data_IF_840869225078
#
_entry.id   IF_840869225078
#
_cell.length_a   1.000
_cell.length_b   1.000
_cell.length_c   1.000
_cell.angle_alpha   90.00
_cell.angle_beta   90.00
_cell.angle_gamma   90.00
#
_symmetry.space_group_name_H-M   'P 1'
#
loop_
_entity.id
_entity.type
_entity.pdbx_description
1 polymer ?
#
# COMPACT_ATOMS: atom_id res chain seq x y z
N UNK A 1 -11.45 -18.35 10.15
CA UNK A 1 -10.48 -17.07 10.08
C UNK A 1 -11.26 -15.81 9.11
N UNK A 2 -10.84 -14.72 9.42
CA UNK A 2 -11.55 -13.68 8.27
C UNK A 2 -11.01 -13.95 7.05
N UNK A 3 -11.20 -13.70 5.93
CA UNK A 3 -10.28 -13.88 4.54
C UNK A 3 -9.87 -12.26 4.32
N UNK A 4 -8.72 -12.67 4.07
CA UNK A 4 -7.67 -11.59 3.66
C UNK A 4 -7.74 -11.45 1.89
N UNK A 5 -8.01 -10.42 1.70
CA UNK A 5 -7.59 -9.78 0.14
C UNK A 5 -6.83 -8.92 -0.39
N UNK A 6 -5.75 -9.60 -0.80
CA UNK A 6 -4.33 -8.64 -1.82
C UNK A 6 -5.14 -7.91 -2.92
N UNK A 7 -4.94 -6.57 -3.62
CA UNK A 7 -5.01 -6.07 -4.28
C UNK A 7 -3.83 -5.28 -5.04
N UNK A 8 -4.17 -5.08 -6.34
CA UNK A 8 -3.01 -4.32 -7.13
C UNK A 8 -3.38 -4.18 -8.36
N UNK A 9 -2.74 -2.85 -9.21
CA UNK A 9 -3.06 -1.93 -10.24
C UNK A 9 -1.64 -2.54 -11.00
N UNK A 10 -1.79 -2.86 -12.14
CA UNK A 10 -0.78 -3.17 -13.25
C UNK A 10 -1.28 -2.75 -14.29
N UNK A 11 -0.16 -2.70 -15.17
CA UNK A 11 -0.22 -2.56 -16.38
C UNK A 11 1.38 -3.47 -16.94
N UNK A 12 2.12 -3.98 -16.13
CA UNK A 12 2.99 -5.11 -16.58
C UNK A 12 2.17 -6.45 -17.09
N UNK A 13 3.05 -7.08 -17.86
CA UNK A 13 2.42 -8.89 -18.23
C UNK A 13 2.33 -10.09 -16.28
N UNK A 14 1.94 -11.10 -17.19
CA UNK A 14 1.45 -12.10 -16.42
C UNK A 14 3.26 -12.55 -15.77
N UNK A 15 4.17 -12.08 -16.70
CA UNK A 15 5.37 -12.58 -16.46
C UNK A 15 6.40 -12.00 -15.33
N UNK A 16 5.71 -10.44 -15.12
CA UNK A 16 6.33 -9.73 -14.01
C UNK A 16 6.68 -10.29 -12.36
N UNK A 17 7.81 -10.53 -12.35
CA UNK A 17 8.74 -11.26 -11.14
C UNK A 17 7.59 -10.87 -9.78
N UNK A 18 7.43 -9.88 -9.42
CA UNK A 18 6.93 -9.18 -8.30
C UNK A 18 5.30 -9.42 -8.16
N UNK A 19 4.78 -9.66 -9.55
CA UNK A 19 3.15 -10.20 -9.34
C UNK A 19 3.23 -11.58 -9.39
N UNK A 20 4.53 -12.25 -9.54
CA UNK A 20 4.42 -13.91 -9.27
C UNK A 20 4.59 -14.41 -8.04
N UNK A 21 5.30 -13.42 -7.19
CA UNK A 21 6.10 -13.43 -5.88
C UNK A 21 5.07 -13.12 -5.07
N UNK A 22 4.07 -12.23 -5.35
CA UNK A 22 2.68 -12.07 -4.24
C UNK A 22 1.71 -13.39 -4.81
N UNK A 23 1.50 -13.93 -6.19
CA UNK A 23 0.72 -14.80 -5.78
C UNK A 23 0.66 -16.18 -5.59
N UNK A 24 2.07 -16.43 -5.64
CA UNK A 24 2.99 -17.38 -4.68
C UNK A 24 2.52 -17.65 -3.01
N UNK A 25 3.35 -16.02 -3.05
CA UNK A 25 2.87 -15.66 -1.43
C UNK A 25 1.25 -15.79 -1.16
N UNK A 26 0.27 -15.67 -1.55
CA UNK A 26 -0.84 -15.35 -1.87
C UNK A 26 -1.77 -16.56 -1.32
N UNK A 27 -1.45 -18.02 -2.93
CA UNK A 27 -1.91 -18.69 -2.81
C UNK A 27 -1.07 -19.92 -1.50
N UNK A 28 -0.35 -19.99 -1.03
CA UNK A 28 0.50 -20.24 0.33
C UNK A 28 -0.44 -19.70 1.40
N UNK A 29 -0.63 -18.49 1.77
CA UNK A 29 -1.32 -17.98 2.79
C UNK A 29 -2.99 -17.91 2.60
N UNK A 30 -3.66 -19.08 1.61
CA UNK A 30 -5.34 -18.70 1.45
C UNK A 30 -5.60 -17.59 1.11
N UNK A 31 -4.88 -16.66 0.51
CA UNK A 31 -5.47 -15.23 0.61
C UNK A 31 -5.88 -15.20 -0.74
N UNK A 32 -6.76 -13.89 -1.10
CA UNK A 32 -7.54 -13.58 -2.15
C UNK A 32 -6.40 -12.47 -2.84
N UNK A 33 -6.08 -13.06 -4.27
CA UNK A 33 -5.61 -12.05 -4.84
C UNK A 33 -5.72 -11.56 -6.08
N UNK A 34 -6.55 -10.01 -6.32
CA UNK A 34 -7.07 -9.49 -7.03
C UNK A 34 -6.15 -8.70 -7.99
N UNK A 35 -5.88 -8.73 -9.12
CA UNK A 35 -5.05 -7.82 -10.04
C UNK A 35 -5.98 -7.26 -11.09
N UNK A 36 -5.73 -5.74 -10.61
CA UNK A 36 -6.66 -4.63 -11.73
C UNK A 36 -5.61 -4.41 -12.78
N UNK A 37 -6.54 -4.61 -13.88
CA UNK A 37 -5.65 -4.68 -15.36
C UNK A 37 -6.21 -2.60 -15.68
N UNK A 38 -5.42 -2.24 -16.55
CA UNK A 38 -5.76 -0.57 -17.45
C UNK A 38 -5.59 -1.29 -19.09
N UNK A 39 -5.88 -0.10 -19.60
CA UNK A 39 -5.73 -0.33 -21.17
C UNK A 39 -4.45 -0.36 -22.03
N UNK A 40 -2.99 -0.13 -21.38
CA UNK A 40 -1.95 -0.75 -21.33
C UNK A 40 -1.37 -1.83 -20.58
N UNK A 41 -2.39 -2.90 -20.00
CA UNK A 41 -1.74 -4.09 -20.07
C UNK A 41 -2.23 -4.93 -21.14
N UNK A 42 -1.51 -6.03 -20.88
CA UNK A 42 -1.80 -6.98 -21.77
C UNK A 42 -2.67 -7.59 -22.48
N UNK A 43 -3.64 -7.76 -23.57
CA UNK A 43 -4.87 -8.66 -24.17
C UNK A 43 -4.66 -10.16 -22.93
N UNK A 44 -3.49 -10.84 -23.11
CA UNK A 44 -3.50 -12.26 -22.40
C UNK A 44 -2.85 -11.65 -21.09
N UNK A 45 -3.51 -12.52 -19.74
CA UNK A 45 -2.73 -12.13 -18.45
C UNK A 45 -3.87 -13.80 -18.10
N UNK A 46 -2.31 -14.45 -17.87
CA UNK A 46 -2.63 -14.95 -17.34
C UNK A 46 -1.62 -15.58 -15.78
N UNK A 47 -1.99 -16.04 -14.68
CA UNK A 47 -0.97 -15.60 -13.46
C UNK A 47 -2.21 -16.52 -12.42
N UNK A 48 -1.46 -18.02 -12.33
CA UNK A 48 -1.82 -18.77 -11.20
C UNK A 48 -2.09 -18.45 -10.12
N UNK A 49 -3.25 -18.12 -9.35
CA UNK A 49 -3.49 -17.95 -7.84
C UNK A 49 -3.56 -16.48 -7.97
N UNK A 50 -3.87 -15.64 -9.29
CA UNK A 50 -4.34 -14.17 -9.28
C UNK A 50 -5.81 -14.09 -9.70
N UNK A 51 -6.81 -13.47 -9.14
CA UNK A 51 -7.99 -13.14 -10.58
C UNK A 51 -7.86 -11.91 -10.70
N UNK A 52 -7.93 -11.75 -12.19
CA UNK A 52 -7.04 -10.46 -13.07
C UNK A 52 -8.58 -10.05 -13.54
N UNK A 53 -8.66 -8.57 -13.57
CA UNK A 53 -9.87 -7.99 -14.17
C UNK A 53 -8.95 -6.83 -15.35
N UNK A 54 -9.18 -7.85 -16.53
CA UNK A 54 -9.20 -6.83 -17.99
C UNK A 54 -9.47 -5.97 -17.73
N UNK A 55 -10.22 -4.60 -18.43
CA UNK A 55 -10.57 -3.29 -18.66
C UNK A 55 -12.28 -3.75 -19.10
N UNK A 56 -12.09 -5.05 -20.06
CA UNK A 56 -13.34 -5.35 -20.43
C UNK A 56 -14.28 -6.02 -19.30
N UNK A 57 -13.48 -6.94 -18.75
CA UNK A 57 -14.17 -7.59 -17.55
C UNK A 57 -14.30 -7.01 -16.39
N UNK A 58 -13.91 -5.29 -16.28
CA UNK A 58 -14.18 -4.26 -15.38
C UNK A 58 -15.27 -3.68 -15.64
N UNK A 59 -15.48 -3.43 -16.95
CA UNK A 59 -16.80 -2.75 -17.21
C UNK A 59 -18.35 -3.41 -17.19
N UNK A 60 -18.02 -5.10 -17.59
CA UNK A 60 -19.20 -5.92 -16.85
C UNK A 60 -19.60 -5.98 -15.41
N UNK A 61 -18.57 -5.87 -14.44
CA UNK A 61 -19.08 -5.56 -13.02
C UNK A 61 -20.41 -4.48 -12.78
N UNK A 62 -20.93 -4.80 -11.94
CA UNK A 62 -22.83 -4.13 -11.64
C UNK A 62 -22.30 -3.08 -10.88
N UNK A 63 -20.39 -2.38 -10.53
CA UNK A 63 -20.85 -1.26 -9.55
C UNK A 63 -20.88 -0.10 -10.54
N UNK A 64 -21.85 1.33 -10.12
CA UNK A 64 -21.98 2.12 -10.97
C UNK A 64 -20.55 3.15 -10.87
N UNK A 65 -19.15 2.86 -9.82
CA UNK A 65 -18.18 3.29 -10.74
C UNK A 65 -17.44 2.71 -11.38
N UNK A 66 -17.73 1.75 -12.07
CA UNK A 66 -17.13 0.66 -13.28
C UNK A 66 -17.41 1.83 -14.57
N UNK A 67 -18.34 2.64 -14.22
CA UNK A 67 -19.10 3.04 -15.93
C UNK A 67 -17.88 4.35 -15.84
N UNK A 68 -17.95 5.52 -14.63
CA UNK A 68 -16.92 6.40 -14.35
C UNK A 68 -15.51 6.52 -14.31
N UNK A 69 -15.07 5.84 -13.86
CA UNK A 69 -13.35 5.69 -13.78
C UNK A 69 -13.34 5.40 -15.25
N UNK A 70 -11.70 6.97 -15.31
CA UNK A 70 -10.99 6.93 -16.29
C UNK A 70 -10.08 5.95 -16.46
N UNK A 71 -9.55 5.38 -17.41
CA UNK A 71 -8.62 4.82 -18.02
C UNK A 71 -6.93 5.15 -17.89
N UNK A 72 -6.13 3.95 -17.56
CA UNK A 72 -4.94 4.92 -17.84
C UNK A 72 -4.63 5.61 -16.28
N UNK A 73 -5.48 5.27 -15.23
CA UNK A 73 -5.62 5.99 -14.16
C UNK A 73 -5.54 4.83 -12.64
N UNK A 74 -4.32 5.35 -11.81
CA UNK A 74 -4.53 4.69 -10.31
C UNK A 74 -5.98 4.05 -9.92
N UNK A 75 -6.95 4.89 -9.86
CA UNK A 75 -7.92 5.11 -9.55
C UNK A 75 -8.95 3.68 -9.49
N UNK A 76 -8.30 3.19 -10.39
CA UNK A 76 -8.98 1.87 -11.09
C UNK A 76 -9.15 0.82 -9.99
N UNK A 77 -7.67 1.13 -9.04
CA UNK A 77 -7.78 0.30 -7.62
C UNK A 77 -8.81 0.27 -7.05
N UNK A 78 -9.61 0.94 -6.93
CA UNK A 78 -10.85 1.37 -6.39
C UNK A 78 -11.53 0.30 -6.70
N UNK A 79 -11.98 -0.20 -8.14
CA UNK A 79 -12.18 -1.36 -8.27
C UNK A 79 -11.94 -2.80 -7.53
N UNK A 80 -10.98 -2.78 -7.23
CA UNK A 80 -10.51 -4.00 -6.78
C UNK A 80 -10.36 -4.25 -5.29
N UNK A 81 -10.80 -2.73 -4.47
CA UNK A 81 -11.38 -2.86 -3.02
C UNK A 81 -12.93 -3.34 -3.24
N UNK A 82 -14.18 -2.82 -4.51
CA UNK A 82 -14.89 -3.37 -4.05
C UNK A 82 -15.12 -4.66 -4.27
N UNK A 83 -14.45 -5.52 -5.22
CA UNK A 83 -14.16 -6.51 -5.66
C UNK A 83 -14.19 -7.28 -4.33
N UNK A 84 -13.08 -7.07 -3.78
CA UNK A 84 -12.97 -7.58 -2.35
C UNK A 84 -13.97 -7.39 -1.72
N UNK A 85 -14.58 -6.33 -1.20
CA UNK A 85 -15.24 -6.20 -0.58
C UNK A 85 -16.91 -7.12 -0.33
N UNK A 86 -17.15 -7.05 -1.66
CA UNK A 86 -18.44 -8.31 -1.63
C UNK A 86 -17.75 -9.86 -1.57
N UNK A 87 -16.85 -10.11 -1.37
CA UNK A 87 -16.32 -11.37 -0.63
C UNK A 87 -16.08 -11.64 0.48
N UNK A 88 -16.49 -10.62 1.14
CA UNK A 88 -16.54 -9.85 2.54
C UNK A 88 -15.02 -10.09 3.45
N UNK A 89 -13.88 -9.00 3.34
CA UNK A 89 -12.71 -10.16 3.86
C UNK A 89 -12.58 -9.01 4.89
N UNK A 90 -12.04 -9.49 5.89
CA UNK A 90 -11.74 -9.01 7.04
C UNK A 90 -10.31 -7.72 7.05
N UNK A 91 -10.22 -8.52 6.08
CA UNK A 91 -9.02 -7.14 6.07
C UNK A 91 -8.49 -7.16 4.67
N UNK A 92 -8.06 -5.80 3.82
CA UNK A 92 -7.96 -5.73 2.59
C UNK A 92 -6.36 -4.69 2.57
N UNK A 93 -5.19 -5.87 1.53
CA UNK A 93 -4.25 -5.08 1.61
C UNK A 93 -3.72 -4.87 0.48
N UNK A 94 -3.12 -3.16 0.08
CA UNK A 94 -3.01 -3.10 -0.70
C UNK A 94 -1.59 -2.68 -0.93
N UNK A 95 -1.10 -2.71 -2.47
CA UNK A 95 0.25 -2.81 -2.51
C UNK A 95 0.41 -1.94 -4.59
N UNK A 96 1.74 -2.17 -4.52
CA UNK A 96 1.84 -1.87 -6.10
C UNK A 96 3.24 -3.05 -6.60
N UNK A 97 2.78 -3.07 -8.24
CA UNK A 97 3.28 -4.02 -8.83
C UNK A 97 5.35 -4.08 -8.69
N UNK A 98 5.73 -3.02 -8.04
CA UNK A 98 7.15 -2.59 -8.16
C UNK A 98 7.52 -2.71 -6.90
N UNK A 99 6.71 -3.28 -5.92
CA UNK A 99 7.31 -3.24 -4.27
C UNK A 99 7.09 -4.79 -4.13
N UNK A 100 8.67 -5.39 -3.69
CA UNK A 100 9.19 -6.01 -3.26
C UNK A 100 8.69 -6.53 -1.89
N UNK A 101 7.51 -7.85 -1.75
CA UNK A 101 7.41 -8.24 -0.48
C UNK A 101 8.38 -8.98 0.54
N UNK A 102 8.35 -8.07 1.70
CA UNK A 102 9.56 -8.88 2.41
C UNK A 102 8.53 -9.99 3.31
N UNK A 103 9.22 -11.13 3.60
CA UNK A 103 9.09 -12.64 4.46
C UNK A 103 7.90 -12.49 5.38
N UNK A 104 7.46 -11.23 5.55
CA UNK A 104 6.23 -11.09 6.87
C UNK A 104 5.69 -10.22 6.01
N UNK A 105 5.27 -10.06 5.22
CA UNK A 105 4.32 -9.14 4.47
C UNK A 105 3.19 -9.32 4.49
N UNK A 106 2.51 -10.78 4.64
CA UNK A 106 1.34 -10.98 5.01
C UNK A 106 1.14 -11.75 6.21
N UNK A 107 2.10 -11.16 7.27
CA UNK A 107 2.07 -11.17 8.81
C UNK A 107 1.12 -9.86 9.25
N UNK A 108 -0.10 -9.88 8.78
CA UNK A 108 -0.54 -8.72 9.41
C UNK A 108 -1.10 -8.72 10.97
N UNK A 109 -0.69 -7.98 12.04
CA UNK A 109 -0.99 -8.12 12.80
C UNK A 109 -2.33 -7.30 13.03
N UNK A 110 -3.07 -7.98 13.36
CA UNK A 110 -4.90 -8.19 12.83
C UNK A 110 -5.39 -7.20 14.30
N UNK A 111 -6.75 -6.48 13.88
CA UNK A 111 -6.95 -5.98 14.63
C UNK A 111 -7.24 -5.95 15.91
N UNK A 112 -6.25 -6.53 16.23
CA UNK A 112 -6.02 -7.14 17.68
C UNK A 112 -5.44 -5.31 18.33
N UNK A 113 -5.82 -5.19 19.79
CA UNK A 113 -5.41 -4.08 20.10
C UNK A 113 -3.45 -4.24 20.49
N UNK A 114 -2.51 -3.18 19.60
CA UNK A 114 -1.43 -3.39 19.19
C UNK A 114 -0.61 -2.12 20.68
N UNK A 115 0.02 -2.64 20.63
CA UNK A 115 1.35 -1.71 21.49
C UNK A 115 1.81 -0.72 20.56
N UNK A 116 1.69 0.22 20.70
CA UNK A 116 1.82 1.54 19.26
C UNK A 116 2.41 2.85 20.52
N UNK A 117 2.92 3.41 19.58
CA UNK A 117 3.39 5.48 20.19
C UNK A 117 2.57 6.10 19.36
N UNK A 118 1.94 7.02 20.40
CA UNK A 118 0.93 7.86 19.89
C UNK A 118 1.68 8.93 19.82
N UNK A 119 1.38 10.01 19.10
CA UNK A 119 2.40 10.96 18.30
C UNK A 119 0.89 12.13 18.75
N UNK A 120 0.99 13.31 19.51
CA UNK A 120 0.17 14.32 19.35
C UNK A 120 0.11 15.51 18.68
N UNK A 121 1.35 15.21 17.59
CA UNK A 121 1.44 16.14 16.03
C UNK A 121 0.28 15.99 15.80
N UNK A 122 -0.24 17.11 14.93
CA UNK A 122 -1.53 17.10 14.05
C UNK A 122 -1.03 17.97 12.57
N UNK A 123 -2.10 17.84 12.14
CA UNK A 123 -1.76 19.01 10.39
C UNK A 123 -0.23 18.13 9.69
N UNK A 124 0.24 18.61 8.98
CA UNK A 124 1.65 18.33 8.46
C UNK A 124 2.03 17.40 9.16
N UNK A 125 2.18 16.23 8.91
CA UNK A 125 2.89 15.10 9.98
C UNK A 125 4.38 14.31 9.27
N UNK A 126 5.37 14.78 9.41
CA UNK A 126 6.63 13.88 8.22
C UNK A 126 6.97 13.15 9.01
N UNK A 127 5.76 11.96 8.57
CA UNK A 127 6.25 10.40 8.91
C UNK A 127 7.67 9.70 8.84
N UNK A 128 8.08 9.83 8.20
CA UNK A 128 9.71 9.59 8.14
C UNK A 128 10.50 10.22 9.22
N UNK A 129 10.22 11.21 9.88
CA UNK A 129 11.40 11.85 11.02
C UNK A 129 10.87 10.85 12.08
N UNK A 130 10.21 10.12 12.11
CA UNK A 130 10.17 9.09 13.33
C UNK A 130 10.97 8.10 12.80
N UNK A 131 11.43 7.50 11.57
CA UNK A 131 12.31 6.61 11.14
C UNK A 131 13.47 6.61 10.38
N UNK A 132 13.95 7.76 10.39
CA UNK A 132 15.07 8.23 9.93
C UNK A 132 15.81 9.52 10.43
N UNK A 133 17.03 9.19 10.53
CA UNK A 133 17.67 10.74 11.01
C UNK A 133 17.92 11.48 9.65
N UNK A 134 17.84 11.49 8.46
CA UNK A 134 17.27 11.88 7.14
C UNK A 134 16.21 13.55 6.89
N UNK A 135 16.33 14.43 6.89
CA UNK A 135 15.42 14.96 6.75
C UNK A 135 15.28 14.42 4.97
N UNK A 136 13.88 13.78 4.92
CA UNK A 136 13.15 12.91 4.06
C UNK A 136 11.93 14.30 3.81
N UNK A 137 11.62 14.05 2.13
CA UNK A 137 10.64 15.01 1.88
C UNK A 137 9.64 13.96 1.43
N UNK A 138 8.40 13.42 1.69
CA UNK A 138 7.61 13.02 1.13
C UNK A 138 7.10 13.38 -0.36
N UNK A 139 6.12 12.88 -0.52
CA UNK A 139 5.82 12.84 -1.69
C UNK A 139 4.19 14.02 -1.44
N UNK A 140 3.97 14.58 -2.12
CA UNK A 140 3.33 15.78 -1.75
C UNK A 140 3.08 16.68 -0.84
N UNK A 141 3.99 16.43 0.49
CA UNK A 141 4.03 17.02 1.94
C UNK A 141 4.65 18.65 1.05
N UNK A 142 4.04 19.50 1.98
CA UNK A 142 4.25 20.47 1.74
C UNK A 142 5.82 21.33 2.19
N UNK A 143 5.82 22.02 1.42
CA UNK A 143 7.48 22.65 1.13
C UNK A 143 7.90 23.25 2.78
N UNK A 144 6.86 24.49 3.16
CA UNK A 144 7.07 25.18 3.91
C UNK A 144 6.61 24.44 5.22
N UNK A 145 6.35 22.84 5.41
CA UNK A 145 6.43 22.20 6.66
C UNK A 145 7.06 21.17 6.78
N UNK A 146 8.29 21.04 5.73
CA UNK A 146 9.25 19.88 5.73
C UNK A 146 10.41 20.22 6.70
N UNK A 147 10.39 21.66 6.79
CA UNK A 147 12.02 21.83 8.24
C UNK A 147 10.96 22.29 9.70
N UNK A 148 9.61 22.19 9.71
CA UNK A 148 9.25 22.72 10.92
C UNK A 148 9.47 20.94 12.36
N UNK A 149 9.80 21.38 13.41
CA UNK A 149 10.06 20.70 13.88
C UNK A 149 9.08 19.66 14.59
N UNK A 150 9.19 18.70 14.79
CA UNK A 150 8.21 17.56 15.00
C UNK A 150 8.58 17.12 16.14
N UNK A 151 7.42 16.98 17.43
CA UNK A 151 7.99 16.47 18.88
C UNK A 151 7.52 15.24 18.67
N UNK A 152 9.13 14.52 19.82
CA UNK A 152 9.60 13.23 19.27
C UNK A 152 8.55 12.65 20.97
N UNK A 153 7.95 13.50 21.47
CA UNK A 153 7.17 12.88 22.88
C UNK A 153 6.28 11.92 22.42
N UNK A 154 6.09 10.83 22.19
CA UNK A 154 5.70 9.85 22.15
C UNK A 154 4.77 8.84 23.53
N UNK A 155 3.87 8.59 23.42
CA UNK A 155 3.14 8.18 24.26
C UNK A 155 2.45 6.28 24.38
N UNK A 156 3.51 5.55 25.08
CA UNK A 156 3.45 3.94 24.74
C UNK A 156 1.76 3.70 24.94
N UNK A 157 0.76 3.43 24.34
CA UNK A 157 -0.35 2.70 24.28
C UNK A 157 -0.78 1.57 23.43
N UNK A 158 -1.93 0.74 24.25
CA UNK A 158 -2.52 -0.52 23.41
C UNK A 158 -3.85 0.34 22.66
N UNK A 159 -3.34 0.42 21.27
CA UNK A 159 -4.77 0.35 20.21
C UNK A 159 -5.28 -0.37 19.47
N UNK A 160 -6.17 -0.09 18.67
CA UNK A 160 -6.43 -0.67 17.23
C UNK A 160 -6.70 0.13 16.21
N UNK A 161 -5.42 0.18 15.48
CA UNK A 161 -5.20 0.88 14.26
C UNK A 161 -5.94 0.06 13.05
N UNK A 162 -6.97 1.02 12.72
CA UNK A 162 -7.68 -0.11 11.29
C UNK A 162 -7.58 0.19 10.34
N UNK A 163 -6.03 1.59 9.83
CA UNK A 163 -5.75 1.47 8.64
C UNK A 163 -4.16 1.55 9.13
N UNK A 164 -3.05 0.82 8.46
CA UNK A 164 -2.26 0.40 8.58
C UNK A 164 -1.11 0.82 7.64
N UNK A 165 -0.28 1.33 7.09
CA UNK A 165 0.88 1.83 6.53
C UNK A 165 2.20 1.30 6.93
N UNK A 166 2.90 0.71 5.71
CA UNK A 166 4.55 -0.06 5.91
C UNK A 166 5.22 1.09 4.85
N UNK A 167 6.61 1.09 5.65
CA UNK A 167 7.14 2.13 4.95
C UNK A 167 8.00 1.30 4.02
N UNK A 168 7.99 1.75 2.22
CA UNK A 168 8.95 1.02 1.40
C UNK A 168 10.62 1.48 1.63
N UNK A 169 11.56 0.31 1.94
CA UNK A 169 12.62 0.59 1.95
C UNK A 169 13.46 0.88 0.34
N UNK A 170 14.77 1.08 0.29
CA UNK A 170 15.11 1.68 -0.58
C UNK A 170 14.80 2.72 -1.72
N UNK A 171 13.36 2.69 -2.34
CA UNK A 171 12.79 3.92 -2.98
C UNK A 171 11.30 4.20 -2.29
N UNK A 172 11.88 4.57 -0.96
CA UNK A 172 10.45 5.88 -0.48
C UNK A 172 9.86 6.32 -1.29
N UNK A 173 8.61 6.66 -1.14
CA UNK A 173 7.46 7.93 -1.80
C UNK A 173 7.87 9.00 -1.27
N UNK A 174 8.94 9.32 -1.98
CA UNK A 174 9.67 10.71 -1.97
C UNK A 174 9.51 11.78 -2.94
N UNK A 175 9.50 13.11 -2.79
CA UNK A 175 9.03 14.36 -3.81
C UNK A 175 10.28 13.85 -4.97
N UNK A 176 9.71 14.62 -6.09
CA UNK A 176 10.80 14.79 -7.27
C UNK A 176 11.93 15.28 -6.96
N UNK A 177 11.94 16.61 -6.48
CA UNK A 177 13.11 17.19 -6.16
C UNK A 177 13.83 16.42 -5.55
N UNK A 178 13.53 16.30 -3.89
CA UNK A 178 14.08 15.04 -3.13
C UNK A 178 15.17 13.74 -3.83
N UNK A 179 14.53 13.52 -4.73
CA UNK A 179 14.91 12.05 -5.34
C UNK A 179 15.61 12.82 -6.65
N UNK A 180 15.97 14.03 -7.17
CA UNK A 180 16.94 14.28 -7.77
C UNK A 180 18.28 15.10 -6.90
N UNK A 181 17.76 15.16 -5.83
CA UNK A 181 18.90 16.03 -5.21
C UNK A 181 19.47 15.37 -4.28
N UNK A 182 18.87 14.12 -3.89
CA UNK A 182 19.49 13.46 -2.54
C UNK A 182 19.54 11.93 -2.99
N UNK A 183 20.81 11.04 -2.01
CA UNK A 183 21.40 9.92 -2.40
C UNK A 183 20.06 8.91 -2.04
N UNK A 184 19.90 7.87 -2.85
CA UNK A 184 19.28 7.09 -2.59
C UNK A 184 19.96 5.26 -2.39
N UNK A 185 19.99 4.32 -1.87
CA UNK A 185 18.75 3.70 -1.45
C UNK A 185 18.53 4.58 0.24
N UNK A 186 17.02 4.92 1.03
CA UNK A 186 17.00 4.74 2.11
C UNK A 186 16.43 3.67 2.68
N UNK A 187 17.17 3.06 3.86
CA UNK A 187 16.53 2.36 4.55
C UNK A 187 15.88 2.99 6.22
N UNK A 188 15.01 2.38 6.69
CA UNK A 188 14.23 2.43 7.72
C UNK A 188 14.60 1.48 8.47
N UNK A 189 14.96 2.25 10.23
CA UNK A 189 15.88 0.96 11.05
C UNK A 189 15.01 0.79 12.18
N UNK A 190 13.57 1.28 12.09
CA UNK A 190 12.76 1.22 13.60
C UNK A 190 11.87 0.19 13.13
N UNK A 191 11.42 -0.61 14.82
CA UNK A 191 10.62 -1.59 14.54
C UNK A 191 9.39 -1.16 15.42
N UNK A 192 9.43 0.22 15.96
CA UNK A 192 8.37 0.74 16.54
C UNK A 192 6.79 1.10 15.59
N UNK A 193 5.92 0.72 16.02
CA UNK A 193 4.49 1.03 15.46
C UNK A 193 4.44 2.77 16.07
N UNK A 194 3.75 3.37 14.80
CA UNK A 194 3.75 4.78 15.12
C UNK A 194 2.10 5.06 15.00
N UNK A 195 1.44 5.53 15.42
CA UNK A 195 -0.42 6.28 15.46
C UNK A 195 -0.08 7.64 15.02
N UNK A 196 -1.14 7.92 14.46
CA UNK A 196 -1.21 9.24 14.17
C UNK A 196 -2.99 9.66 13.67
N UNK A 197 -3.10 10.62 14.74
CA UNK A 197 -4.89 11.29 14.46
C UNK A 197 -5.59 10.71 15.55
N UNK A 198 -5.37 10.49 16.56
CA UNK A 198 -5.93 9.65 17.73
C UNK A 198 -6.17 11.08 18.48
#
# INVERSE_FOLDING_TARGET
MKKIALVITTIASSKNYILKKYAKLAKKNGIEFIVIGDKKSPLKFSLKGANYYSLKKQKSLKFNLSKILPINHYSRKNLGYLIAMQNNPGTIIETDDDNIPFKNFFSIKKTTKQTTYISKNSGWVNIYKYFSKKNIWPRGFALEELNKPLSKKLKLSKIISPIQQGLADDNPDVDAIYRLTRTLPIKFKSTKNISLGI
#
